data_IF_153895614937
#
_entry.id   IF_153895614937
#
_cell.length_a   1.000
_cell.length_b   1.000
_cell.length_c   1.000
_cell.angle_alpha   90.00
_cell.angle_beta   90.00
_cell.angle_gamma   90.00
#
_symmetry.space_group_name_H-M   'P 1'
#
loop_
_entity.id
_entity.type
_entity.pdbx_description
1 polymer ?
#
# COMPACT_ATOMS: atom_id res chain seq x y z
N UNK A 1 -12.76 -9.39 -48.91
CA UNK A 1 -11.73 -9.73 -48.25
C UNK A 1 -11.02 -8.43 -47.71
N UNK A 2 -10.75 -7.83 -48.41
CA UNK A 2 -10.66 -6.09 -47.67
C UNK A 2 -11.96 -5.40 -46.75
N UNK A 3 -13.14 -6.06 -46.84
CA UNK A 3 -13.69 -5.52 -46.11
C UNK A 3 -13.93 -6.15 -44.67
N UNK A 4 -13.74 -7.97 -44.49
CA UNK A 4 -13.73 -8.53 -43.07
C UNK A 4 -12.22 -7.98 -42.42
N UNK A 5 -11.20 -7.63 -43.29
CA UNK A 5 -10.21 -6.91 -42.62
C UNK A 5 -10.58 -5.97 -41.72
N UNK A 6 -11.59 -5.04 -42.53
CA UNK A 6 -11.44 -3.53 -41.89
C UNK A 6 -12.72 -3.68 -40.47
N UNK A 7 -13.48 -4.98 -41.08
CA UNK A 7 -14.72 -5.37 -39.35
C UNK A 7 -13.87 -5.12 -38.54
N UNK A 8 -12.84 -6.30 -38.72
CA UNK A 8 -12.10 -6.76 -37.84
C UNK A 8 -10.92 -5.84 -37.06
N UNK A 9 -10.59 -5.09 -37.58
CA UNK A 9 -9.56 -4.34 -37.53
C UNK A 9 -10.74 -2.87 -36.16
N UNK A 10 -11.93 -2.56 -37.13
CA UNK A 10 -13.04 -1.74 -35.72
C UNK A 10 -13.17 -2.96 -34.91
N UNK A 11 -13.85 -3.86 -34.64
CA UNK A 11 -13.67 -4.33 -33.66
C UNK A 11 -12.72 -4.71 -32.75
N UNK A 12 -11.70 -4.88 -32.75
CA UNK A 12 -10.40 -4.62 -31.92
C UNK A 12 -10.29 -3.28 -31.93
N UNK A 13 -10.30 -2.09 -32.33
CA UNK A 13 -10.61 -0.60 -31.84
C UNK A 13 -11.34 -0.62 -30.60
N UNK A 14 -12.80 -1.04 -31.43
CA UNK A 14 -13.81 -1.34 -29.95
C UNK A 14 -13.25 -1.68 -28.55
N UNK A 15 -12.91 -3.08 -28.67
CA UNK A 15 -11.79 -3.91 -27.52
C UNK A 15 -11.32 -3.41 -26.91
N UNK A 16 -10.27 -2.50 -27.42
CA UNK A 16 -9.24 -1.72 -27.13
C UNK A 16 -9.85 -0.39 -26.13
N UNK A 17 -10.87 0.22 -26.43
CA UNK A 17 -11.60 1.10 -26.13
C UNK A 17 -12.34 0.99 -24.77
N UNK A 18 -12.72 -0.31 -24.82
CA UNK A 18 -13.58 -0.85 -24.02
C UNK A 18 -12.67 -1.52 -22.57
N UNK A 19 -11.06 -2.42 -22.76
CA UNK A 19 -10.38 -2.27 -21.98
C UNK A 19 -9.99 -0.72 -21.17
N UNK A 20 -9.49 0.10 -22.24
CA UNK A 20 -9.08 1.34 -21.03
C UNK A 20 -10.11 1.93 -20.16
N UNK A 21 -11.66 2.15 -20.81
CA UNK A 21 -12.45 2.23 -19.99
C UNK A 21 -12.61 1.74 -18.85
N UNK A 22 -12.54 0.05 -18.88
CA UNK A 22 -12.50 -0.29 -17.82
C UNK A 22 -11.63 -0.38 -16.64
N UNK A 23 -10.61 -0.04 -16.97
CA UNK A 23 -8.93 0.31 -16.35
C UNK A 23 -9.50 1.24 -15.28
N UNK A 24 -9.65 2.16 -16.04
CA UNK A 24 -9.91 3.67 -15.59
C UNK A 24 -11.35 3.58 -14.58
N UNK A 25 -12.05 2.90 -14.69
CA UNK A 25 -12.95 2.54 -13.56
C UNK A 25 -12.35 1.89 -12.24
N UNK A 26 -12.05 0.71 -12.75
CA UNK A 26 -10.84 0.19 -11.55
C UNK A 26 -10.35 0.92 -10.74
N UNK A 27 -9.34 1.76 -11.72
CA UNK A 27 -8.37 2.88 -11.06
C UNK A 27 -8.75 4.23 -9.87
N UNK A 28 -10.02 4.61 -11.12
CA UNK A 28 -10.76 5.61 -9.93
C UNK A 28 -11.74 4.54 -8.57
N UNK A 29 -11.93 3.55 -8.91
CA UNK A 29 -12.46 2.67 -7.49
C UNK A 29 -11.66 2.87 -6.38
N UNK A 30 -10.38 2.30 -6.82
CA UNK A 30 -8.97 1.83 -6.02
C UNK A 30 -8.88 3.47 -5.30
N UNK A 31 -8.25 4.34 -6.15
CA UNK A 31 -7.82 5.61 -5.76
C UNK A 31 -9.01 6.44 -4.97
N UNK A 32 -10.48 6.26 -5.02
CA UNK A 32 -11.41 6.59 -4.42
C UNK A 32 -11.00 5.76 -2.82
N UNK A 33 -10.48 4.68 -2.59
CA UNK A 33 -10.33 4.08 -1.18
C UNK A 33 -9.25 4.46 -0.51
N UNK A 34 -7.97 4.25 -1.48
CA UNK A 34 -6.77 4.62 -0.70
C UNK A 34 -7.05 6.21 -0.17
N UNK A 35 -6.37 5.79 1.46
CA UNK A 35 -6.22 7.22 1.97
C UNK A 35 -5.00 7.52 2.15
N UNK A 36 -4.65 8.64 1.64
CA UNK A 36 -3.08 8.96 2.25
C UNK A 36 -2.56 9.46 3.75
N UNK A 37 -1.87 8.03 3.77
CA UNK A 37 -1.07 8.46 5.30
C UNK A 37 0.43 8.98 5.21
N UNK A 38 0.30 10.18 5.60
CA UNK A 38 1.44 10.71 5.83
C UNK A 38 2.30 10.92 7.36
N UNK A 39 3.42 10.72 7.17
CA UNK A 39 4.29 10.55 8.68
C UNK A 39 5.32 11.83 8.61
N UNK A 40 4.81 12.11 9.96
CA UNK A 40 6.62 12.94 9.85
C UNK A 40 7.59 12.73 10.77
N UNK A 41 8.84 13.10 10.50
CA UNK A 41 10.24 12.41 11.31
C UNK A 41 9.50 12.79 13.01
N UNK A 42 10.02 11.83 13.84
CA UNK A 42 9.23 11.38 15.39
C UNK A 42 8.46 11.17 15.79
N UNK A 43 7.24 11.05 14.62
CA UNK A 43 6.28 9.92 14.71
C UNK A 43 6.47 8.48 14.89
N UNK A 44 5.49 7.83 15.93
CA UNK A 44 5.28 7.08 16.73
C UNK A 44 4.65 6.31 15.19
N UNK A 45 5.30 5.25 14.95
CA UNK A 45 4.62 4.40 13.82
C UNK A 45 4.56 2.21 14.29
N UNK A 46 3.72 1.68 13.88
CA UNK A 46 3.41 0.28 13.68
C UNK A 46 3.98 -0.64 12.27
N UNK A 47 4.55 -1.17 12.11
CA UNK A 47 5.15 -1.70 10.90
C UNK A 47 4.38 -3.11 10.82
N UNK A 48 4.40 -3.44 9.92
CA UNK A 48 3.17 -4.92 9.50
C UNK A 48 4.26 -5.64 9.00
N UNK A 49 3.54 -7.12 9.98
CA UNK A 49 4.22 -8.20 10.42
C UNK A 49 4.61 -9.28 8.95
N UNK A 50 3.47 -8.97 8.05
CA UNK A 50 3.42 -9.78 7.34
C UNK A 50 2.81 -8.81 6.32
N UNK A 51 3.02 -8.89 4.87
CA UNK A 51 2.32 -8.37 3.68
C UNK A 51 1.28 -8.75 3.74
N UNK A 52 0.48 -7.90 3.71
CA UNK A 52 -1.34 -7.51 3.89
C UNK A 52 -2.00 -9.19 3.68
N UNK A 53 -1.38 -9.30 2.29
CA UNK A 53 -2.27 -10.72 1.27
C UNK A 53 -1.74 -12.01 1.78
N UNK A 54 -0.94 -11.96 2.90
CA UNK A 54 0.07 -13.44 3.16
C UNK A 54 -0.37 -14.01 4.92
N UNK A 55 -0.77 -15.57 4.10
CA UNK A 55 -0.78 -15.62 5.69
C UNK A 55 0.12 -16.67 6.25
N UNK A 56 0.33 -16.59 7.60
CA UNK A 56 1.86 -17.34 7.98
C UNK A 56 0.94 -18.71 8.69
N UNK A 57 1.67 -19.81 8.22
CA UNK A 57 1.65 -21.30 9.05
C UNK A 57 1.93 -21.04 10.56
N UNK A 58 2.85 -19.85 10.93
CA UNK A 58 3.40 -19.86 12.57
C UNK A 58 2.70 -19.22 13.27
N UNK A 59 2.07 -17.96 12.13
CA UNK A 59 1.07 -17.07 13.35
C UNK A 59 -0.15 -17.61 12.83
N UNK A 60 -0.60 -17.60 13.94
CA UNK A 60 -1.79 -17.99 13.99
C UNK A 60 -3.07 -16.86 13.99
N UNK A 61 -4.40 -17.46 13.27
CA UNK A 61 -5.35 -16.41 13.13
C UNK A 61 -5.56 -15.22 14.22
N UNK A 62 -5.03 -15.20 15.49
CA UNK A 62 -5.64 -14.44 16.64
C UNK A 62 -4.18 -13.42 16.76
N UNK A 63 -3.02 -14.03 16.04
CA UNK A 63 -1.52 -13.35 16.04
C UNK A 63 -1.68 -11.73 15.96
N UNK A 64 -1.34 -10.39 16.24
CA UNK A 64 -0.94 -9.23 16.03
C UNK A 64 -0.45 -9.26 14.63
N UNK A 65 -1.29 -8.24 13.90
CA UNK A 65 -0.59 -8.14 12.17
C UNK A 65 0.35 -7.46 12.08
N UNK A 66 0.52 -6.42 13.50
CA UNK A 66 1.45 -5.04 13.29
C UNK A 66 3.13 -5.35 14.59
N UNK A 67 3.96 -4.84 14.27
CA UNK A 67 5.15 -4.60 15.08
C UNK A 67 5.07 -3.80 15.77
N UNK A 68 6.07 -3.07 16.62
CA UNK A 68 6.42 -1.88 17.39
C UNK A 68 5.65 -1.38 18.58
N UNK A 69 5.89 -0.28 18.88
CA UNK A 69 6.05 0.90 18.42
C UNK A 69 7.97 1.15 17.24
N UNK A 70 7.96 1.64 16.57
CA UNK A 70 8.52 2.60 15.69
C UNK A 70 9.20 3.89 15.83
N UNK A 71 9.48 4.55 15.70
CA UNK A 71 10.30 6.56 15.15
C UNK A 71 10.47 6.49 13.66
N UNK A 72 9.42 7.18 13.33
CA UNK A 72 10.19 7.79 12.08
C UNK A 72 11.43 8.18 12.12
N UNK A 73 12.44 8.26 11.17
CA UNK A 73 13.91 9.11 11.22
C UNK A 73 14.04 9.95 10.11
N UNK A 74 13.22 9.58 9.03
CA UNK A 74 13.70 10.54 7.76
C UNK A 74 12.15 10.12 6.84
N UNK A 75 11.94 10.78 5.84
CA UNK A 75 10.49 10.93 5.25
C UNK A 75 11.13 11.24 3.13
N UNK A 76 11.13 9.93 2.74
CA UNK A 76 11.32 10.24 1.30
C UNK A 76 10.01 10.66 0.36
N UNK A 77 10.46 11.22 -0.44
CA UNK A 77 8.93 11.66 -1.89
C UNK A 77 8.20 10.90 -1.84
N UNK A 78 8.28 9.87 -2.06
CA UNK A 78 7.69 8.47 -2.63
C UNK A 78 6.91 7.60 -1.91
N UNK A 79 6.57 7.93 -0.19
CA UNK A 79 6.19 6.93 0.33
C UNK A 79 6.80 6.30 1.20
N UNK A 80 8.04 6.67 1.14
CA UNK A 80 9.04 5.25 1.55
C UNK A 80 9.93 6.44 3.05
N UNK A 81 9.86 5.30 3.70
CA UNK A 81 10.45 6.24 5.55
C UNK A 81 11.35 5.33 6.05
N UNK A 82 12.11 5.83 6.31
CA UNK A 82 13.42 5.47 6.93
C UNK A 82 12.72 5.40 8.90
N UNK A 83 12.57 4.01 9.80
CA UNK A 83 12.06 3.96 10.70
C UNK A 83 13.34 3.00 11.53
N UNK A 84 13.38 3.76 12.93
CA UNK A 84 13.88 3.45 13.94
C UNK A 84 12.90 2.31 15.15
N UNK A 85 13.89 1.58 15.20
CA UNK A 85 13.71 0.68 16.90
C UNK A 85 13.84 1.31 17.92
N UNK A 86 12.71 1.69 18.54
CA UNK A 86 13.10 2.31 20.25
C UNK A 86 14.02 1.90 21.00
N UNK A 87 14.35 0.31 20.91
CA UNK A 87 15.61 -0.26 21.57
C UNK A 87 16.82 -0.54 21.31
N UNK A 88 16.83 -0.38 19.99
CA UNK A 88 18.00 -0.58 19.03
C UNK A 88 18.46 1.03 18.17
N UNK A 89 19.58 0.87 17.72
CA UNK A 89 19.82 1.80 16.66
C UNK A 89 19.77 1.37 14.76
N UNK A 90 18.65 0.35 14.95
CA UNK A 90 18.32 -0.56 14.06
C UNK A 90 17.59 0.56 12.90
N UNK A 91 18.20 0.75 11.79
CA UNK A 91 16.90 1.71 11.08
C UNK A 91 16.59 0.96 9.71
N UNK A 92 15.04 0.85 9.22
CA UNK A 92 14.66 0.15 8.12
C UNK A 92 14.05 0.98 7.75
N UNK A 93 14.35 1.10 5.81
CA UNK A 93 13.48 1.29 5.10
C UNK A 93 12.48 0.35 4.80
N UNK A 94 11.07 1.31 4.69
CA UNK A 94 9.86 0.57 4.32
C UNK A 94 8.53 1.90 4.17
N UNK A 95 8.12 0.86 2.80
CA UNK A 95 6.87 2.03 2.34
C UNK A 95 5.91 2.29 3.46
N UNK A 96 5.01 3.18 3.77
CA UNK A 96 4.31 4.09 4.27
C UNK A 96 2.84 3.11 4.46
N UNK A 97 2.18 2.51 2.85
CA UNK A 97 1.32 1.39 2.83
C UNK A 97 1.37 0.25 4.18
N UNK A 98 2.62 0.01 4.37
CA UNK A 98 3.01 -0.88 5.55
C UNK A 98 3.12 -0.24 7.19
N UNK A 99 2.52 0.96 7.27
CA UNK A 99 3.06 1.63 8.25
C UNK A 99 1.64 2.25 9.11
N UNK A 100 1.47 2.24 10.35
CA UNK A 100 0.17 2.83 10.60
C UNK A 100 0.61 3.86 11.86
N UNK A 101 0.01 4.66 12.44
CA UNK A 101 0.04 5.47 13.46
C UNK A 101 0.28 5.04 14.43
N UNK A 102 0.92 5.03 15.18
CA UNK A 102 0.61 4.18 16.65
C UNK A 102 0.61 5.45 17.86
N UNK A 103 -0.71 5.11 18.93
CA UNK A 103 -1.48 5.51 19.90
C UNK A 103 -1.03 5.55 20.82
N UNK A 104 -0.20 6.64 21.83
CA UNK A 104 -0.38 5.63 23.50
C UNK A 104 -1.22 6.11 23.89
N UNK A 105 -1.82 4.91 24.51
CA UNK A 105 -2.64 4.90 25.47
C UNK A 105 -2.62 5.82 26.43
N UNK A 106 -2.94 7.12 26.81
CA UNK A 106 -3.21 8.42 28.17
C UNK A 106 -3.43 7.55 28.72
N UNK A 107 -2.92 7.37 30.33
CA UNK A 107 -3.17 6.53 31.41
C UNK A 107 -4.94 7.01 31.93
N UNK A 108 -6.13 6.12 31.75
CA UNK A 108 -6.91 6.37 32.32
C UNK A 108 -6.60 6.74 34.34
#
# INVERSE_FOLDING_TARGET
MYDELISLDEERLIAVQNLVQQKEKVERAYNKRVKIQRFRVGDLVLKVILPIDQKSRYLGKWSYNWDGPFIVEEVYSNNAYVIRELNSNASKVINGKYLKCFHKRVGC
#
